data_IF_218510504804
#
_entry.id   IF_218510504804
#
_cell.length_a   1.000
_cell.length_b   1.000
_cell.length_c   1.000
_cell.angle_alpha   90.00
_cell.angle_beta   90.00
_cell.angle_gamma   90.00
#
_symmetry.space_group_name_H-M   'P 1'
#
loop_
_entity.id
_entity.type
_entity.pdbx_description
1 polymer ?
#
# COMPACT_ATOMS: atom_id res chain seq x y z
N UNK A 1 11.90 -40.69 17.10
CA UNK A 1 12.67 -39.24 17.84
C UNK A 1 13.66 -38.31 16.97
N UNK A 2 14.35 -38.85 15.91
CA UNK A 2 14.64 -38.32 15.07
C UNK A 2 13.73 -37.38 13.91
N UNK A 3 12.76 -38.08 13.28
CA UNK A 3 11.46 -37.51 12.72
C UNK A 3 11.57 -36.79 13.03
N UNK A 4 11.21 -36.44 14.65
CA UNK A 4 10.06 -35.44 14.81
C UNK A 4 10.90 -33.63 14.72
N UNK A 5 12.78 -33.75 14.99
CA UNK A 5 12.93 -33.08 14.76
C UNK A 5 13.32 -32.15 13.74
N UNK A 6 13.36 -32.85 12.07
CA UNK A 6 13.79 -32.15 10.87
C UNK A 6 12.17 -31.64 10.64
N UNK A 7 10.71 -32.39 11.53
CA UNK A 7 9.46 -31.90 11.33
C UNK A 7 9.35 -30.39 12.02
N UNK A 8 10.08 -30.14 13.54
CA UNK A 8 10.30 -28.82 14.22
C UNK A 8 11.24 -27.97 13.50
N UNK A 9 12.47 -28.25 12.63
CA UNK A 9 13.35 -27.57 12.38
C UNK A 9 12.32 -26.72 10.54
N UNK A 10 11.87 -27.46 10.14
CA UNK A 10 11.09 -27.47 9.04
C UNK A 10 10.09 -25.94 9.39
N UNK A 11 9.12 -26.29 10.48
CA UNK A 11 8.10 -25.41 11.05
C UNK A 11 8.61 -24.38 11.34
N UNK A 12 9.81 -24.16 12.34
CA UNK A 12 10.12 -22.80 12.93
C UNK A 12 11.44 -22.14 11.39
N UNK A 13 11.70 -22.98 10.32
CA UNK A 13 12.25 -21.98 9.10
C UNK A 13 10.90 -21.36 8.12
N UNK A 14 10.02 -22.08 8.51
CA UNK A 14 8.85 -21.47 7.65
C UNK A 14 7.77 -20.51 8.37
N UNK A 15 8.19 -20.39 9.82
CA UNK A 15 7.86 -19.27 10.61
C UNK A 15 8.76 -18.50 10.32
N UNK A 16 10.24 -18.44 10.46
CA UNK A 16 11.42 -17.60 9.96
C UNK A 16 10.32 -16.90 8.84
N UNK A 17 10.53 -17.72 7.64
CA UNK A 17 10.27 -16.74 6.36
C UNK A 17 9.22 -15.93 6.14
N UNK A 18 8.34 -16.22 6.95
CA UNK A 18 6.93 -15.52 7.33
C UNK A 18 7.43 -14.35 7.81
N UNK A 19 7.98 -14.04 8.93
CA UNK A 19 8.55 -13.26 9.73
C UNK A 19 9.23 -12.35 9.24
N UNK A 20 10.43 -12.45 8.22
CA UNK A 20 10.95 -11.75 7.53
C UNK A 20 10.21 -11.25 6.30
N UNK A 21 9.32 -9.57 6.59
CA UNK A 21 9.08 -8.81 5.76
C UNK A 21 9.97 -8.27 5.07
N UNK A 22 9.81 -8.75 3.45
CA UNK A 22 11.50 -7.89 3.01
C UNK A 22 10.76 -6.76 2.73
N UNK A 23 11.76 -5.57 2.65
CA UNK A 23 12.67 -4.37 3.01
C UNK A 23 12.45 -4.24 1.39
N UNK A 24 11.47 -4.52 0.77
CA UNK A 24 11.34 -4.15 -0.48
C UNK A 24 10.65 -2.53 -0.69
N UNK A 25 11.67 -1.62 -1.52
CA UNK A 25 10.72 -0.05 -1.46
C UNK A 25 9.71 -0.53 -2.25
N UNK A 26 8.55 -0.11 -2.34
CA UNK A 26 7.12 0.54 -2.80
C UNK A 26 7.60 1.08 -4.03
N UNK A 27 6.83 0.80 -5.24
CA UNK A 27 6.75 1.28 -6.45
C UNK A 27 5.40 1.90 -6.94
N UNK A 28 5.59 3.46 -6.96
CA UNK A 28 4.71 4.05 -7.23
C UNK A 28 4.79 5.40 -8.66
N UNK A 29 3.56 5.26 -9.20
CA UNK A 29 3.51 6.10 -10.40
C UNK A 29 4.42 7.66 -9.78
N UNK A 30 5.13 8.57 -10.36
CA UNK A 30 5.81 9.66 -10.09
C UNK A 30 5.43 10.62 -10.85
N UNK A 31 4.84 11.87 -10.95
CA UNK A 31 4.38 12.64 -12.50
C UNK A 31 3.22 13.83 -11.82
N UNK A 32 3.64 14.88 -12.86
CA UNK A 32 2.77 16.19 -12.54
C UNK A 32 2.26 16.62 -14.13
N UNK A 33 0.73 16.56 -13.80
CA UNK A 33 0.37 16.78 -15.47
C UNK A 33 0.18 18.51 -15.73
N UNK A 34 1.03 19.45 -14.80
CA UNK A 34 1.35 21.04 -15.43
C UNK A 34 2.62 20.30 -16.36
N UNK A 35 3.52 19.68 -15.88
CA UNK A 35 4.71 19.43 -16.50
C UNK A 35 4.70 18.10 -17.67
N UNK A 36 4.37 17.36 -17.27
CA UNK A 36 3.77 15.82 -18.09
C UNK A 36 2.26 15.68 -18.65
N UNK A 37 2.02 15.99 -19.79
CA UNK A 37 0.40 15.79 -20.51
C UNK A 37 0.33 14.33 -19.92
N UNK A 38 1.35 13.09 -20.10
CA UNK A 38 0.88 11.89 -19.64
C UNK A 38 0.21 11.66 -17.98
N UNK A 39 0.45 12.42 -17.25
CA UNK A 39 -0.03 12.22 -15.88
C UNK A 39 -1.46 12.04 -15.72
N UNK A 40 -1.99 11.44 -16.56
CA UNK A 40 -3.28 11.70 -16.41
C UNK A 40 -4.25 11.65 -15.01
N UNK A 41 -5.67 12.06 -14.81
CA UNK A 41 -6.34 11.77 -13.89
C UNK A 41 -6.49 10.01 -13.73
N UNK A 42 -7.09 9.46 -15.22
CA UNK A 42 -6.98 8.08 -14.68
C UNK A 42 -6.48 7.25 -16.06
N UNK A 43 -5.64 6.83 -15.66
CA UNK A 43 -4.49 6.15 -16.95
C UNK A 43 -5.64 5.59 -18.19
N UNK A 44 -5.57 5.66 -19.31
CA UNK A 44 -5.60 5.54 -20.54
C UNK A 44 -4.95 3.89 -20.93
N UNK A 45 -5.44 2.63 -20.64
CA UNK A 45 -4.80 1.30 -20.76
C UNK A 45 -3.79 1.11 -21.97
N UNK A 46 -4.31 1.48 -22.82
CA UNK A 46 -4.08 1.70 -24.43
C UNK A 46 -2.74 2.52 -24.67
N UNK A 47 -2.64 3.63 -23.78
CA UNK A 47 -1.62 4.38 -24.26
C UNK A 47 -1.05 4.72 -22.61
N UNK A 48 -0.37 3.10 -22.26
CA UNK A 48 0.46 3.81 -21.02
C UNK A 48 2.32 4.52 -21.50
N UNK A 49 2.31 5.37 -20.99
CA UNK A 49 3.21 6.26 -21.43
C UNK A 49 4.32 6.52 -19.75
N UNK A 50 3.84 6.08 -18.58
CA UNK A 50 4.25 6.35 -17.41
C UNK A 50 4.46 5.27 -16.85
N UNK A 51 5.28 5.06 -16.35
CA UNK A 51 5.76 3.30 -15.63
C UNK A 51 6.03 3.34 -14.43
N UNK A 52 5.64 2.97 -13.38
CA UNK A 52 6.09 2.77 -11.96
C UNK A 52 7.18 2.91 -11.56
N UNK A 53 7.79 3.58 -10.45
CA UNK A 53 9.48 3.78 -10.39
C UNK A 53 9.66 3.58 -8.78
N UNK A 54 10.79 3.39 -8.21
CA UNK A 54 10.93 3.33 -6.70
C UNK A 54 11.10 4.23 -6.04
N UNK A 55 10.49 4.04 -4.63
CA UNK A 55 10.48 5.25 -4.39
C UNK A 55 11.25 5.57 -3.46
N UNK A 56 12.31 6.75 -3.65
CA UNK A 56 13.31 7.61 -3.28
C UNK A 56 12.87 8.64 -2.18
N UNK A 57 11.78 8.25 -1.32
CA UNK A 57 12.12 8.79 -0.28
C UNK A 57 12.29 7.89 1.34
N UNK A 58 12.73 8.47 2.29
CA UNK A 58 13.40 8.20 3.44
C UNK A 58 11.90 7.95 4.45
N UNK A 59 12.06 5.89 4.41
CA UNK A 59 10.60 5.39 4.88
C UNK A 59 9.39 5.34 3.78
N UNK A 60 9.55 5.61 2.96
CA UNK A 60 8.53 5.33 1.59
C UNK A 60 7.54 4.49 1.74
N UNK A 61 6.53 4.49 2.07
CA UNK A 61 5.53 3.07 2.20
C UNK A 61 4.23 3.17 1.66
N UNK A 62 3.89 4.71 1.29
CA UNK A 62 2.60 5.32 0.94
C UNK A 62 2.31 5.47 -0.97
N UNK A 63 2.29 5.17 -1.43
CA UNK A 63 1.98 5.95 -2.87
C UNK A 63 0.78 6.81 -2.53
N UNK A 64 0.72 8.58 -3.09
CA UNK A 64 -0.26 9.35 -3.10
C UNK A 64 -0.68 9.91 -4.26
N UNK A 65 -1.98 10.49 -4.54
CA UNK A 65 -2.35 10.75 -5.88
C UNK A 65 -3.27 11.69 -4.90
N UNK A 66 -3.12 12.92 -5.99
CA UNK A 66 -4.13 14.43 -5.75
C UNK A 66 -4.29 14.65 -6.97
N UNK A 67 -5.43 15.60 -6.66
CA UNK A 67 -6.57 15.59 -7.68
C UNK A 67 -6.88 16.73 -7.70
N UNK A 68 -7.23 18.14 -8.74
CA UNK A 68 -7.70 18.96 -8.70
C UNK A 68 -6.50 20.13 -7.44
N UNK A 69 -7.33 20.65 -7.04
CA UNK A 69 -6.03 21.60 -6.20
C UNK A 69 -5.55 21.20 -4.82
N UNK A 70 -3.42 21.30 -5.33
CA UNK A 70 -3.03 20.46 -4.02
C UNK A 70 -2.17 20.98 -3.84
N UNK A 71 -1.17 21.68 -2.61
CA UNK A 71 -0.79 22.58 -2.46
C UNK A 71 -0.21 23.39 -3.81
N UNK A 72 -0.95 24.13 -4.27
CA UNK A 72 -0.90 25.34 -4.91
C UNK A 72 -0.98 24.56 -6.48
N UNK A 73 -0.98 23.47 -6.51
CA UNK A 73 -0.54 22.43 -7.96
C UNK A 73 -2.22 22.50 -8.40
N UNK A 74 -2.51 22.88 -9.61
CA UNK A 74 -3.87 22.23 -9.76
C UNK A 74 -3.66 21.15 -10.97
N UNK A 75 -4.12 20.06 -11.28
CA UNK A 75 -4.09 19.22 -11.86
C UNK A 75 -3.72 17.53 -11.09
N UNK A 76 -3.12 16.77 -11.96
CA UNK A 76 -3.08 15.33 -11.05
C UNK A 76 -1.86 15.62 -10.61
N UNK A 77 -1.13 15.10 -9.58
CA UNK A 77 0.32 15.52 -9.01
C UNK A 77 0.47 13.82 -8.05
N UNK A 78 1.45 12.89 -8.20
CA UNK A 78 1.68 11.28 -7.79
C UNK A 78 2.83 11.37 -7.37
N UNK A 79 3.11 11.06 -6.25
CA UNK A 79 4.36 10.96 -5.41
C UNK A 79 4.82 9.80 -4.16
N UNK A 80 5.75 9.59 -3.77
CA UNK A 80 5.62 8.77 -2.61
C UNK A 80 5.64 9.31 -1.39
N UNK A 81 5.60 8.99 -0.21
CA UNK A 81 5.27 9.74 1.15
C UNK A 81 5.44 8.54 1.93
N UNK A 82 6.17 8.69 3.53
CA UNK A 82 6.42 8.04 4.01
C UNK A 82 5.02 7.95 6.02
N UNK A 83 4.46 9.37 4.92
CA UNK A 83 2.96 9.24 6.02
C UNK A 83 1.91 9.29 4.93
N UNK A 84 0.87 8.52 6.11
CA UNK A 84 -0.46 8.29 5.08
C UNK A 84 -1.21 9.74 5.40
N UNK A 85 -1.57 10.41 4.20
CA UNK A 85 -2.02 11.51 3.62
C UNK A 85 -3.79 12.24 3.20
N UNK A 86 -4.53 10.46 3.91
CA UNK A 86 -5.88 10.61 3.83
C UNK A 86 -5.99 9.90 2.63
N UNK A 87 -7.65 9.97 2.76
CA UNK A 87 -8.20 9.61 1.58
C UNK A 87 -9.94 10.11 1.30
N UNK A 88 -9.60 11.56 1.07
CA UNK A 88 -10.83 12.23 0.91
C UNK A 88 -10.61 13.18 -0.02
N UNK A 89 -12.06 13.80 -0.53
CA UNK A 89 -12.23 15.15 -1.15
C UNK A 89 -13.05 15.88 -0.79
N UNK A 90 -12.31 17.02 -0.98
CA UNK A 90 -12.93 18.38 -0.30
C UNK A 90 -13.07 19.65 -1.61
N UNK A 91 -14.05 20.45 -1.04
CA UNK A 91 -14.27 21.32 -1.88
C UNK A 91 -13.90 22.49 -1.27
N UNK A 92 -13.01 22.82 -1.73
CA UNK A 92 -12.11 24.61 -1.50
C UNK A 92 -12.73 25.66 -1.95
N UNK A 93 -13.79 26.94 -1.28
CA UNK A 93 -13.95 28.67 -1.98
C UNK A 93 -12.56 28.80 -1.51
N UNK A 94 -12.21 30.34 -2.55
CA UNK A 94 -11.23 31.11 -2.25
C UNK A 94 -11.91 32.24 -2.19
N UNK A 95 -11.21 33.11 -1.37
CA UNK A 95 -11.92 34.46 -0.87
C UNK A 95 -11.52 35.61 -2.31
N UNK A 96 -10.73 35.13 -3.12
CA UNK A 96 -10.50 35.89 -4.17
C UNK A 96 -11.18 36.10 -5.08
N UNK A 97 -12.33 34.75 -5.65
CA UNK A 97 -13.09 34.42 -6.38
C UNK A 97 -14.18 33.32 -6.10
N UNK A 98 -15.18 33.52 -6.88
CA UNK A 98 -16.14 32.94 -6.72
C UNK A 98 -16.67 31.10 -7.53
N UNK A 99 -15.00 30.88 -7.33
CA UNK A 99 -14.56 29.50 -7.84
C UNK A 99 -14.76 28.76 -6.81
N UNK A 100 -15.94 27.16 -6.63
CA UNK A 100 -14.68 26.44 -5.20
C UNK A 100 -14.24 25.54 -6.82
N UNK A 101 -12.66 25.31 -5.58
CA UNK A 101 -12.05 23.87 -6.62
C UNK A 101 -12.40 22.64 -5.48
N UNK A 102 -12.39 21.68 -6.73
CA UNK A 102 -12.44 20.18 -5.76
C UNK A 102 -11.05 20.15 -5.65
N UNK A 103 -10.74 19.52 -4.13
CA UNK A 103 -9.43 18.80 -3.86
C UNK A 103 -9.33 17.66 -3.79
N UNK A 104 -8.59 16.58 -4.05
CA UNK A 104 -8.64 15.49 -3.61
C UNK A 104 -7.40 14.28 -3.05
N UNK A 105 -6.90 13.93 -2.15
CA UNK A 105 -5.57 13.29 -1.81
C UNK A 105 -6.42 12.07 -1.71
N UNK A 106 -5.64 10.91 -1.98
CA UNK A 106 -5.70 9.32 -2.35
C UNK A 106 -4.02 8.60 -1.98
N UNK A 107 -4.44 8.07 -0.91
CA UNK A 107 -3.19 6.72 -0.42
C UNK A 107 -3.62 5.70 -0.26
N UNK A 108 -2.16 5.17 -0.83
CA UNK A 108 -2.33 3.54 -0.77
C UNK A 108 -1.04 3.11 -0.83
N UNK A 109 -0.76 1.62 -0.23
CA UNK A 109 0.12 1.27 0.32
C UNK A 109 0.64 -0.51 -0.63
N UNK A 110 0.52 -0.72 -1.49
CA UNK A 110 0.83 -1.20 -2.45
C UNK A 110 1.13 -0.75 -3.80
N UNK A 111 2.38 -1.88 -4.49
CA UNK A 111 3.13 -1.05 -5.85
C UNK A 111 2.01 -0.90 -6.66
N UNK A 112 2.39 0.21 -7.63
CA UNK A 112 1.77 0.75 -8.64
C UNK A 112 0.14 1.51 -8.06
N UNK A 113 -0.46 1.12 -6.94
CA UNK A 113 -1.80 1.44 -6.34
C UNK A 113 -2.59 2.86 -6.73
N UNK A 114 -1.62 3.80 -7.01
CA UNK A 114 -1.99 5.15 -7.73
C UNK A 114 -2.17 5.69 -9.01
N UNK A 115 -2.77 4.59 -9.68
CA UNK A 115 -2.82 4.45 -10.89
C UNK A 115 -4.03 5.40 -11.34
N UNK A 116 -5.59 4.76 -10.11
CA UNK A 116 -6.34 5.48 -10.39
C UNK A 116 -7.68 6.46 -9.59
N UNK A 117 -8.71 6.31 -10.26
CA UNK A 117 -9.38 6.82 -8.59
C UNK A 117 -8.99 5.24 -7.32
N UNK A 118 -9.70 5.55 -5.67
CA UNK A 118 -9.03 5.00 -5.25
C UNK A 118 -10.52 3.71 -5.49
N UNK A 119 -9.92 2.55 -5.83
CA UNK A 119 -10.71 1.45 -5.77
C UNK A 119 -11.13 1.05 -4.21
N UNK A 120 -12.27 0.80 -3.88
CA UNK A 120 -12.76 0.73 -2.11
C UNK A 120 -11.73 -0.79 -1.76
N UNK A 121 -11.07 -0.31 -0.69
CA UNK A 121 -10.29 -1.08 -0.10
C UNK A 121 -10.23 -2.08 0.11
N UNK A 122 -9.33 -2.86 -0.49
CA UNK A 122 -8.70 -3.90 -0.43
C UNK A 122 -8.75 -4.94 1.45
N UNK A 123 -9.37 -4.82 2.05
CA UNK A 123 -8.77 -5.60 3.75
C UNK A 123 -8.02 -6.71 3.44
N UNK A 124 -7.11 -6.21 4.19
CA UNK A 124 -6.06 -7.03 4.93
C UNK A 124 -6.05 -8.06 5.28
N UNK A 125 -5.82 -9.52 5.14
CA UNK A 125 -6.12 -10.96 5.39
C UNK A 125 -5.03 -10.98 6.82
N UNK A 126 -5.76 -10.35 8.08
CA UNK A 126 -5.44 -10.70 8.90
C UNK A 126 -5.75 -11.85 10.28
N UNK A 127 -7.30 -12.89 9.66
CA UNK A 127 -7.48 -13.80 10.05
C UNK A 127 -6.94 -15.35 10.13
N UNK A 128 -5.64 -15.10 9.11
CA UNK A 128 -4.75 -16.67 8.92
C UNK A 128 -3.90 -16.45 10.62
N UNK A 129 -3.35 -15.51 10.35
CA UNK A 129 -2.47 -15.47 11.93
C UNK A 129 -2.98 -16.17 13.12
N UNK A 130 -4.01 -15.54 13.67
CA UNK A 130 -5.10 -16.67 14.69
C UNK A 130 -5.09 -17.77 14.48
N UNK A 131 -5.30 -18.28 13.60
CA UNK A 131 -5.75 -20.01 12.86
C UNK A 131 -4.44 -20.75 13.57
N UNK A 132 -2.83 -20.15 13.17
CA UNK A 132 -1.89 -20.85 13.68
C UNK A 132 -1.38 -21.18 15.20
N UNK A 133 -2.00 -20.37 15.64
CA UNK A 133 -1.41 -20.06 17.19
C UNK A 133 -2.44 -21.55 17.88
N UNK A 134 -3.31 -21.39 17.11
CA UNK A 134 -4.62 -22.42 17.94
C UNK A 134 -3.98 -23.87 17.32
N UNK A 135 -3.49 -24.00 16.42
CA UNK A 135 -3.26 -24.96 15.91
C UNK A 135 -2.11 -25.90 16.84
N UNK A 136 -0.78 -24.50 17.03
CA UNK A 136 -0.03 -25.35 17.63
C UNK A 136 0.09 -25.49 18.97
N UNK A 137 -0.88 -24.64 19.61
CA UNK A 137 -1.61 -25.15 20.95
C UNK A 137 -2.51 -26.41 20.92
N UNK A 138 -3.10 -26.84 20.80
CA UNK A 138 -4.03 -28.26 19.99
C UNK A 138 -2.81 -29.24 19.81
N UNK A 139 -1.67 -28.77 19.10
CA UNK A 139 -0.73 -30.04 18.96
C UNK A 139 0.28 -30.42 19.86
N UNK A 140 0.62 -29.32 20.32
CA UNK A 140 1.71 -29.51 21.87
C UNK A 140 1.08 -29.82 22.60
N UNK A 141 -0.57 -29.10 23.14
CA UNK A 141 -1.18 -29.85 24.11
C UNK A 141 -1.43 -31.19 24.40
N UNK A 142 -1.73 -31.79 23.30
CA UNK A 142 -2.36 -33.38 23.21
C UNK A 142 -0.89 -34.27 23.24
N UNK A 143 0.14 -33.67 23.50
CA UNK A 143 1.59 -34.97 23.87
C UNK A 143 1.97 -34.56 25.15
N UNK A 144 1.24 -33.74 26.26
CA UNK A 144 1.09 -33.39 27.55
C UNK A 144 0.23 -34.22 28.09
N UNK A 145 -0.82 -34.76 27.74
CA UNK A 145 -1.76 -35.88 28.66
C UNK A 145 -1.71 -37.46 28.85
N UNK A 146 -0.69 -37.48 27.57
CA UNK A 146 -0.19 -38.86 27.47
C UNK A 146 1.24 -39.60 28.11
N UNK A 147 1.45 -38.99 28.99
CA UNK A 147 2.84 -38.97 29.79
C UNK A 147 2.39 -39.19 31.39
#
# INVERSE_FOLDING_TARGET
>A
LKMSLFLQAAIICFILSSVLSPCLAIKCYLCNSTIQSDCLEEFNYNSRSIVPMDCDVADGKFCIKTTGVWGAVVGTTRFCSSMDMGNQCQYLPFPDHDRIYRACVYTCSSDACNAGSPSGGGGGFTTLQLLTSLTLWLLTGSRLRLL
#
